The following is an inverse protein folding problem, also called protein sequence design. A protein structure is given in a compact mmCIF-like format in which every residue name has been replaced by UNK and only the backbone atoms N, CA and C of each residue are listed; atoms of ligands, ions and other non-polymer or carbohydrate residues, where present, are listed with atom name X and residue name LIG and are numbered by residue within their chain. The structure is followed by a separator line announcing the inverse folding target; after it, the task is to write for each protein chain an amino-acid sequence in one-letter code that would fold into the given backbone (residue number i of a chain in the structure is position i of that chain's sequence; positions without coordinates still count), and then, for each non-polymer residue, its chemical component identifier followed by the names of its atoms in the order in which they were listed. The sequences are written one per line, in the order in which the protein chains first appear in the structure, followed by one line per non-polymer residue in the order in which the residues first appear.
data_IF_552079726008
#
_entry.id   IF_552079726008
#
_cell.length_a   1.000
_cell.length_b   1.000
_cell.length_c   1.000
_cell.angle_alpha   90.00
_cell.angle_beta   90.00
_cell.angle_gamma   90.00
#
_symmetry.space_group_name_H-M   'P 1'
#
loop_
_entity.id
_entity.type
_entity.pdbx_description
1 polymer ?
#
# COMPACT_ATOMS: atom_id res chain seq x y z
N UNK A 1 25.46 -9.32 -26.09
CA UNK A 1 24.64 -8.16 -26.16
C UNK A 1 23.55 -7.83 -26.66
N UNK A 2 22.26 -6.47 -25.90
CA UNK A 2 21.29 -6.41 -26.05
C UNK A 2 20.27 -6.96 -24.35
N UNK A 3 20.24 -5.83 -23.47
CA UNK A 3 19.39 -5.33 -22.40
C UNK A 3 18.10 -5.34 -22.90
N UNK A 4 16.49 -6.08 -22.40
CA UNK A 4 15.28 -5.40 -22.84
C UNK A 4 14.66 -5.87 -20.93
N UNK A 5 14.47 -5.07 -20.44
CA UNK A 5 13.62 -3.87 -19.95
C UNK A 5 12.37 -4.46 -19.49
N UNK A 6 11.91 -4.46 -18.04
CA UNK A 6 10.83 -4.34 -17.77
C UNK A 6 9.64 -3.32 -17.86
N UNK A 7 8.54 -3.67 -17.33
CA UNK A 7 7.25 -3.14 -17.40
C UNK A 7 6.21 -4.25 -18.52
N UNK A 8 5.26 -4.40 -18.58
CA UNK A 8 4.09 -3.15 -18.11
C UNK A 8 2.77 -4.02 -17.12
N UNK A 9 2.20 -3.45 -15.84
CA UNK A 9 1.49 -4.20 -14.96
C UNK A 9 0.22 -3.97 -16.03
N UNK A 10 -0.52 -4.91 -16.33
CA UNK A 10 -2.36 -4.75 -17.05
C UNK A 10 -2.75 -4.18 -15.99
N UNK A 11 -3.97 -2.99 -15.93
CA UNK A 11 -4.54 -2.45 -15.66
C UNK A 11 -5.64 -2.81 -16.27
N UNK A 12 -7.11 -3.50 -16.61
CA UNK A 12 -8.12 -3.49 -17.03
C UNK A 12 -9.33 -2.83 -16.34
N UNK A 13 -10.06 -2.20 -17.12
CA UNK A 13 -11.29 -2.08 -16.80
C UNK A 13 -11.11 -0.44 -17.54
N UNK A 14 -12.33 0.06 -18.37
CA UNK A 14 -14.01 -0.28 -18.75
C UNK A 14 -14.53 -0.31 -19.80
N UNK A 15 -15.48 -0.99 -20.03
CA UNK A 15 -16.10 -1.01 -21.04
C UNK A 15 -17.01 -0.14 -21.23
N UNK A 16 -17.45 1.27 -22.08
CA UNK A 16 -18.16 2.34 -22.12
C UNK A 16 -19.60 1.36 -22.91
N UNK A 17 -20.96 1.91 -22.08
CA UNK A 17 -22.01 1.82 -22.56
C UNK A 17 -22.84 3.26 -22.39
N UNK A 18 -23.19 4.47 -23.38
CA UNK A 18 -23.66 5.54 -22.43
C UNK A 18 -24.90 5.44 -23.28
N UNK A 19 -25.62 5.77 -22.43
CA UNK A 19 -27.21 6.27 -21.98
C UNK A 19 -27.28 7.51 -21.61
N UNK A 20 -27.62 8.68 -22.38
CA UNK A 20 -27.47 10.27 -21.82
C UNK A 20 -28.76 10.38 -21.28
N UNK A 21 -28.71 10.91 -20.14
CA UNK A 21 -29.76 11.91 -19.49
C UNK A 21 -29.56 13.19 -19.26
N UNK A 22 -29.80 14.25 -19.42
CA UNK A 22 -29.31 15.36 -18.91
C UNK A 22 -30.20 15.69 -17.68
N UNK A 23 -30.19 16.37 -16.41
CA UNK A 23 -28.89 17.59 -16.43
C UNK A 23 -29.11 17.95 -14.86
N UNK A 24 -28.05 17.52 -14.10
CA UNK A 24 -27.93 18.42 -13.11
C UNK A 24 -26.56 18.83 -12.78
N UNK A 25 -26.18 19.97 -13.04
CA UNK A 25 -24.77 20.98 -13.11
C UNK A 25 -24.16 20.41 -11.86
N UNK A 26 -23.06 18.78 -12.08
CA UNK A 26 -21.87 19.19 -11.12
C UNK A 26 -20.71 19.20 -12.32
N UNK A 27 -20.07 20.33 -11.95
CA UNK A 27 -18.59 20.31 -13.05
C UNK A 27 -18.40 19.41 -13.14
N UNK A 28 -17.76 19.14 -14.44
CA UNK A 28 -16.74 17.76 -15.13
C UNK A 28 -15.79 17.84 -13.96
N UNK A 29 -15.28 17.39 -13.09
CA UNK A 29 -14.64 16.76 -12.09
C UNK A 29 -13.17 16.88 -13.20
N UNK A 30 -12.85 17.65 -13.42
CA UNK A 30 -11.53 17.88 -14.29
C UNK A 30 -10.35 17.24 -13.95
N UNK A 31 -9.34 17.36 -14.56
CA UNK A 31 -8.30 16.69 -14.44
C UNK A 31 -7.01 17.26 -13.44
N UNK A 32 -7.73 18.61 -12.88
CA UNK A 32 -7.89 19.25 -11.20
C UNK A 32 -7.71 18.37 -10.03
N UNK A 33 -8.48 17.21 -9.89
CA UNK A 33 -8.72 17.39 -8.70
C UNK A 33 -8.11 15.59 -8.40
N UNK A 34 -7.18 15.40 -9.20
CA UNK A 34 -6.13 13.91 -9.01
C UNK A 34 -4.45 14.75 -8.47
N UNK A 35 -4.21 14.33 -7.86
CA UNK A 35 -2.75 14.59 -6.99
C UNK A 35 -1.79 13.22 -6.75
N UNK A 36 -0.58 13.37 -7.43
CA UNK A 36 0.39 12.72 -7.38
C UNK A 36 1.47 13.10 -6.29
N UNK A 37 1.73 12.07 -5.13
CA UNK A 37 2.75 12.40 -4.11
C UNK A 37 4.33 11.54 -4.63
N UNK A 38 5.07 12.45 -4.90
CA UNK A 38 6.24 11.48 -4.91
C UNK A 38 7.37 11.63 -3.81
N UNK A 39 7.36 10.42 -3.50
CA UNK A 39 8.12 10.29 -2.38
C UNK A 39 9.35 10.92 -2.19
N UNK A 40 10.47 10.95 -3.19
CA UNK A 40 11.56 10.93 -3.93
C UNK A 40 11.75 12.43 -3.41
N UNK A 41 10.56 13.62 -3.88
CA UNK A 41 10.20 14.70 -3.46
C UNK A 41 10.19 15.06 -2.23
N UNK A 42 8.81 14.30 -1.98
CA UNK A 42 8.12 15.21 -0.47
C UNK A 42 7.89 14.04 0.17
N UNK A 43 8.69 13.34 1.11
CA UNK A 43 9.05 11.83 1.73
C UNK A 43 8.09 11.94 2.93
N UNK A 44 8.25 13.64 3.65
CA UNK A 44 7.22 13.62 4.83
C UNK A 44 5.62 13.66 3.88
N UNK A 45 5.21 13.51 3.18
CA UNK A 45 3.90 13.57 2.63
C UNK A 45 3.63 11.97 2.47
N UNK A 46 4.80 11.00 2.43
CA UNK A 46 4.35 9.47 2.73
C UNK A 46 4.16 8.97 3.89
N UNK A 47 3.43 8.73 4.08
CA UNK A 47 2.88 7.78 6.08
C UNK A 47 3.24 6.67 6.29
N UNK A 48 3.63 7.11 7.44
CA UNK A 48 4.63 5.80 7.95
C UNK A 48 3.83 4.03 7.67
N UNK A 49 2.33 4.35 7.70
CA UNK A 49 1.48 2.88 7.02
C UNK A 49 1.88 2.83 5.65
N UNK A 50 2.07 3.47 4.74
CA UNK A 50 2.68 3.22 3.28
C UNK A 50 3.97 2.19 3.35
N UNK A 51 5.12 3.51 3.62
CA UNK A 51 6.46 2.92 3.02
C UNK A 51 6.69 2.14 3.81
N UNK A 52 5.95 1.14 5.35
CA UNK A 52 5.78 0.07 5.84
C UNK A 52 4.97 -0.90 5.42
N UNK A 53 4.15 -1.11 5.25
CA UNK A 53 3.19 -2.14 4.16
C UNK A 53 3.93 -1.99 2.63
N UNK A 54 4.64 -1.59 1.93
CA UNK A 54 5.04 -1.69 0.85
C UNK A 54 6.51 -2.28 0.94
N UNK A 55 7.37 -1.58 1.80
CA UNK A 55 8.33 -2.86 2.83
C UNK A 55 8.20 -4.06 2.67
N UNK A 56 6.96 -4.36 3.59
CA UNK A 56 6.60 -5.99 3.43
C UNK A 56 5.99 -6.63 2.69
N UNK A 57 5.56 -5.68 1.68
CA UNK A 57 5.56 -6.64 0.05
C UNK A 57 6.78 -6.76 -0.51
N UNK A 58 8.06 -6.12 -0.48
CA UNK A 58 9.03 -6.41 -0.72
C UNK A 58 9.84 -7.57 0.04
N UNK A 59 9.86 -7.87 1.08
CA UNK A 59 9.74 -8.60 1.85
C UNK A 59 9.22 -10.01 2.12
N UNK A 60 8.11 -9.86 1.47
CA UNK A 60 7.34 -11.50 1.27
C UNK A 60 7.36 -11.58 -0.45
N UNK A 61 8.12 -10.89 -1.58
CA UNK A 61 7.89 -11.23 -2.54
C UNK A 61 8.50 -12.72 -2.45
N UNK A 62 7.55 -13.46 -3.70
CA UNK A 62 7.46 -15.04 -3.78
C UNK A 62 8.69 -15.18 -5.00
N UNK A 63 8.92 -14.57 -5.90
CA UNK A 63 9.74 -14.23 -6.74
C UNK A 63 11.30 -14.17 -6.62
N UNK A 64 11.98 -14.01 -5.83
CA UNK A 64 13.37 -14.10 -5.52
C UNK A 64 14.05 -15.23 -5.33
N UNK A 65 14.78 -15.35 -6.57
CA UNK A 65 15.68 -16.68 -6.08
C UNK A 65 16.91 -17.12 -5.45
N UNK A 66 16.97 -15.78 -4.43
CA UNK A 66 17.57 -15.23 -3.22
C UNK A 66 16.69 -15.08 -2.80
N UNK A 67 16.48 -15.90 -1.43
CA UNK A 67 15.49 -15.02 -0.61
C UNK A 67 15.37 -13.60 -0.59
N UNK A 68 13.61 -13.34 -0.60
CA UNK A 68 13.17 -11.83 -0.81
C UNK A 68 13.54 -10.88 0.39
N UNK A 69 14.32 -10.39 0.50
CA UNK A 69 14.85 -9.75 1.56
C UNK A 69 16.53 -8.84 1.51
N UNK A 70 16.07 -7.46 1.23
CA UNK A 70 17.25 -6.58 0.64
C UNK A 70 18.28 -6.45 1.45
N UNK A 71 19.71 -6.26 0.80
CA UNK A 71 20.94 -6.54 0.61
C UNK A 71 21.26 -6.42 2.35
N UNK A 72 21.10 -5.18 2.32
CA UNK A 72 21.40 -4.52 3.48
C UNK A 72 20.51 -5.07 5.19
N UNK A 73 19.23 -5.36 4.95
CA UNK A 73 19.04 -6.11 5.85
C UNK A 73 19.45 -7.78 5.97
N UNK A 74 19.91 -8.19 4.51
CA UNK A 74 20.75 -9.37 4.61
C UNK A 74 21.74 -9.56 5.69
N UNK A 75 22.87 -8.34 5.46
CA UNK A 75 24.06 -8.67 5.74
C UNK A 75 23.98 -7.99 7.19
N UNK A 76 22.94 -7.21 7.89
CA UNK A 76 22.43 -6.87 8.96
C UNK A 76 21.82 -8.00 10.58
N UNK A 77 21.05 -9.05 9.69
CA UNK A 77 20.83 -10.11 10.14
C UNK A 77 21.20 -11.32 10.40
N UNK A 78 20.71 -12.29 11.24
CA UNK A 78 20.95 -14.27 11.07
C UNK A 78 20.08 -14.49 10.35
N UNK A 79 20.09 -15.88 9.68
CA UNK A 79 19.26 -16.67 8.82
C UNK A 79 17.93 -16.55 9.41
N UNK A 80 17.60 -16.78 11.39
CA UNK A 80 16.61 -17.43 11.81
C UNK A 80 15.74 -15.43 11.93
N UNK A 81 16.93 -14.62 12.04
CA UNK A 81 16.26 -13.11 11.84
C UNK A 81 15.48 -12.59 10.31
N UNK A 82 15.94 -13.09 9.26
CA UNK A 82 15.46 -13.27 8.10
C UNK A 82 14.06 -13.90 8.13
N UNK A 83 14.25 -15.27 8.68
CA UNK A 83 12.77 -15.76 9.03
C UNK A 83 11.86 -15.36 9.28
N UNK A 84 12.02 -14.68 10.44
CA UNK A 84 11.00 -14.01 11.71
C UNK A 84 10.52 -12.52 10.77
N UNK A 85 11.69 -11.84 9.90
CA UNK A 85 11.16 -10.52 9.07
C UNK A 85 9.89 -11.51 8.00
N UNK A 86 10.80 -12.63 7.35
CA UNK A 86 9.87 -13.05 6.06
C UNK A 86 8.34 -12.87 6.83
N UNK A 87 8.52 -13.84 7.92
CA UNK A 87 7.31 -14.55 8.66
C UNK A 87 5.97 -13.16 8.91
N UNK A 88 7.12 -12.40 9.28
CA UNK A 88 6.12 -11.39 9.49
C UNK A 88 5.48 -10.72 8.35
N UNK A 89 5.88 -10.31 7.56
CA UNK A 89 5.84 -9.28 6.42
C UNK A 89 4.83 -10.72 5.70
N UNK A 90 4.82 -12.13 5.57
CA UNK A 90 4.02 -12.92 4.53
C UNK A 90 2.15 -12.91 5.64
N UNK A 91 2.66 -12.76 6.89
CA UNK A 91 1.61 -12.62 7.58
C UNK A 91 0.40 -10.96 6.97
N UNK A 92 1.18 -10.08 7.35
CA UNK A 92 1.06 -8.98 6.65
C UNK A 92 0.00 -8.54 5.79
N UNK A 93 0.91 -9.19 4.47
CA UNK A 93 0.21 -9.21 3.20
C UNK A 93 -0.81 -10.66 3.35
N UNK A 94 -1.08 -11.31 3.76
CA UNK A 94 -2.18 -12.31 3.54
C UNK A 94 -3.39 -11.59 4.49
N UNK A 95 -3.19 -10.63 5.76
CA UNK A 95 -3.77 -10.03 6.50
C UNK A 95 -4.42 -8.71 5.47
N UNK A 96 -3.53 -7.94 4.48
CA UNK A 96 -4.26 -7.17 3.43
C UNK A 96 -4.82 -7.58 2.41
N UNK A 97 -4.53 -8.85 1.63
CA UNK A 97 -5.06 -9.40 0.85
C UNK A 97 -6.78 -10.15 1.19
N UNK A 98 -7.14 -9.77 2.80
CA UNK A 98 -8.20 -10.78 3.35
C UNK A 98 -8.88 -9.09 3.43
N UNK A 99 -8.54 -7.96 3.75
CA UNK A 99 -9.35 -6.65 4.32
C UNK A 99 -9.75 -6.19 3.00
N UNK A 100 -8.55 -6.62 1.63
CA UNK A 100 -8.92 -6.04 0.52
C UNK A 100 -10.38 -6.64 -0.06
N UNK A 101 -10.15 -8.19 0.24
CA UNK A 101 -11.47 -8.89 -0.39
C UNK A 101 -12.34 -8.44 0.26
N UNK A 102 -12.56 -8.14 1.80
CA UNK A 102 -13.90 -8.14 2.06
C UNK A 102 -14.22 -6.34 1.70
N UNK A 103 -13.53 -5.43 1.38
CA UNK A 103 -13.64 -3.98 0.86
C UNK A 103 -14.01 -4.16 -0.78
N UNK A 104 -13.49 -5.25 -1.25
CA UNK A 104 -14.31 -5.13 -2.72
C UNK A 104 -15.66 -6.22 -2.54
N UNK A 105 -16.03 -6.82 -2.00
CA UNK A 105 -17.54 -7.44 -1.37
C UNK A 105 -18.27 -6.25 -0.93
N UNK A 106 -18.02 -5.25 -0.56
CA UNK A 106 -18.84 -3.95 -0.24
C UNK A 106 -19.52 -3.14 -1.43
N UNK A 107 -18.35 -3.37 -3.09
CA UNK A 107 -18.95 -3.13 -4.21
C UNK A 107 -20.46 -3.94 -4.66
N UNK A 108 -20.46 -5.13 -3.92
CA UNK A 108 -21.38 -6.00 -4.50
C UNK A 108 -22.90 -5.70 -4.41
N UNK A 109 -23.93 -5.31 -4.51
CA UNK A 109 -25.41 -4.66 -4.58
C UNK A 109 -25.22 -3.32 -4.25
N UNK A 110 -24.04 -2.40 -4.60
CA UNK A 110 -24.50 -0.95 -4.54
C UNK A 110 -25.91 -0.56 -5.18
N UNK A 111 -26.55 -0.16 -4.36
CA UNK A 111 -27.61 1.23 -4.50
C UNK A 111 -27.51 2.71 -4.38
N UNK A 112 -28.20 3.43 -4.85
CA UNK A 112 -27.63 4.99 -3.93
C UNK A 112 -27.61 5.36 -3.16
N UNK A 113 -28.98 4.49 -2.25
CA UNK A 113 -28.94 4.16 -0.96
C UNK A 113 -28.38 3.96 0.53
N UNK A 114 -27.49 2.81 -0.58
CA UNK A 114 -26.59 2.52 0.59
C UNK A 114 -25.17 2.76 0.41
N UNK A 115 -25.11 3.63 -0.95
CA UNK A 115 -23.40 4.07 -1.18
C UNK A 115 -22.56 4.82 0.30
N UNK A 116 -23.25 5.85 0.86
CA UNK A 116 -23.00 6.39 1.91
C UNK A 116 -22.29 5.19 3.28
N UNK A 117 -23.31 4.73 3.78
CA UNK A 117 -22.79 3.84 4.43
C UNK A 117 -21.84 2.45 4.05
N UNK A 118 -21.86 2.30 2.53
CA UNK A 118 -20.88 1.08 2.08
C UNK A 118 -19.72 1.53 1.94
N UNK A 119 -19.15 2.98 1.51
CA UNK A 119 -18.49 3.66 1.38
C UNK A 119 -17.64 3.78 3.16
N UNK A 120 -18.39 4.36 4.26
CA UNK A 120 -18.00 3.88 5.43
C UNK A 120 -17.22 3.11 5.93
N UNK A 121 -17.55 1.61 5.50
CA UNK A 121 -17.20 0.44 6.15
C UNK A 121 -16.09 0.22 5.55
N UNK A 122 -15.66 0.85 3.78
CA UNK A 122 -14.63 0.30 2.75
C UNK A 122 -13.33 1.66 3.48
N UNK A 123 -13.64 2.53 4.26
CA UNK A 123 -13.02 3.37 4.58
C UNK A 123 -12.29 2.33 6.19
N UNK A 124 -13.46 2.31 7.12
CA UNK A 124 -13.36 1.71 8.02
C UNK A 124 -12.35 0.30 7.91
N UNK A 125 -12.40 -0.61 6.79
CA UNK A 125 -11.37 -1.17 6.09
C UNK A 125 -10.43 -1.00 5.98
N UNK A 126 -10.14 0.12 5.19
CA UNK A 126 -8.79 0.49 4.66
C UNK A 126 -8.14 1.12 5.92
N UNK A 127 -8.51 1.83 7.26
CA UNK A 127 -7.63 2.30 8.33
C UNK A 127 -7.56 0.87 9.21
N UNK A 128 -8.17 -0.21 9.42
CA UNK A 128 -7.59 -1.33 9.81
C UNK A 128 -6.54 -2.30 9.33
N UNK A 129 -6.52 -1.55 7.77
CA UNK A 129 -5.33 -2.52 6.90
C UNK A 129 -3.80 -1.70 6.96
N UNK A 130 -4.20 -0.17 7.35
CA UNK A 130 -3.33 0.60 7.99
C UNK A 130 -2.16 0.49 9.14
N UNK A 131 -3.54 0.39 10.18
CA UNK A 131 -3.18 0.03 11.48
C UNK A 131 -2.38 -1.25 11.40
N UNK A 132 -2.50 -2.09 11.01
CA UNK A 132 -2.07 -3.67 11.26
C UNK A 132 -0.27 -3.76 10.40
N UNK A 133 -0.41 -2.67 9.27
CA UNK A 133 0.95 -2.73 9.02
C UNK A 133 1.80 -1.85 9.84
N UNK A 134 1.27 -1.00 10.63
CA UNK A 134 1.85 -0.43 12.03
C UNK A 134 2.14 -1.25 13.14
N UNK A 135 0.81 -2.28 13.65
CA UNK A 135 1.09 -3.21 14.38
C UNK A 135 2.48 -4.14 14.09
N UNK A 136 2.47 -4.50 12.78
CA UNK A 136 3.02 -5.89 12.61
C UNK A 136 4.93 -5.15 12.44
N UNK A 137 4.93 -4.13 12.37
CA UNK A 137 6.39 -2.64 12.14
C UNK A 137 6.91 -3.74 13.91
N UNK A 138 5.80 -2.38 14.36
CA UNK A 138 5.70 -2.09 16.17
C UNK A 138 6.20 -3.94 16.81
N UNK A 139 5.83 -4.98 16.55
CA UNK A 139 5.82 -6.12 17.09
C UNK A 139 7.19 -6.75 16.14
N UNK A 140 7.66 -6.38 15.11
CA UNK A 140 9.00 -7.07 13.79
C UNK A 140 9.88 -6.49 15.07
N UNK A 141 10.29 -4.56 15.30
CA UNK A 141 11.21 -4.24 15.35
C UNK A 141 11.55 -4.01 16.82
N UNK A 142 10.19 -4.91 17.68
CA UNK A 142 10.68 -5.61 19.48
C UNK A 142 11.35 -6.60 19.35
N UNK A 143 11.29 -7.63 18.65
CA UNK A 143 11.84 -8.82 18.34
C UNK A 143 13.02 -9.12 17.50
N UNK A 144 13.72 -8.12 17.09
CA UNK A 144 15.20 -8.04 16.40
C UNK A 144 15.93 -6.84 17.02
N UNK A 145 17.19 -7.65 17.02
CA UNK A 145 18.46 -6.75 17.58
C UNK A 145 18.01 -5.76 17.28
N UNK A 146 18.96 -4.49 17.94
CA UNK A 146 19.50 -3.00 17.68
C UNK A 146 19.77 -3.06 16.08
N UNK A 147 20.66 -4.04 15.22
CA UNK A 147 21.64 -3.78 14.10
C UNK A 147 20.35 -3.87 12.96
N UNK A 148 18.96 -5.04 13.19
CA UNK A 148 18.36 -5.46 12.53
C UNK A 148 16.92 -4.55 12.26
N UNK A 149 16.61 -3.51 13.86
CA UNK A 149 16.29 -3.25 13.56
C UNK A 149 16.08 -1.87 12.81
N UNK A 150 17.53 -0.99 12.69
CA UNK A 150 17.87 -0.18 12.33
C UNK A 150 17.83 -0.70 10.63
N UNK A 151 18.33 -1.79 10.32
CA UNK A 151 18.10 -1.90 8.63
C UNK A 151 17.04 -2.43 8.28
N UNK A 152 16.22 -2.65 8.95
CA UNK A 152 14.89 -2.48 8.39
C UNK A 152 14.21 -1.12 8.36
N UNK A 153 14.89 -0.20 9.28
CA UNK A 153 14.22 1.13 9.40
C UNK A 153 14.26 1.76 8.10
N UNK A 154 16.14 1.57 7.91
CA UNK A 154 16.67 2.09 6.82
C UNK A 154 15.80 1.55 5.70
N UNK A 155 15.34 0.48 5.59
CA UNK A 155 14.62 -0.05 3.97
C UNK A 155 12.95 0.45 4.28
N UNK A 156 12.74 0.57 5.25
CA UNK A 156 11.51 1.10 5.05
C UNK A 156 11.46 2.97 4.45
N UNK A 157 12.72 3.30 5.09
CA UNK A 157 12.56 4.73 4.58
C UNK A 157 13.17 4.59 3.01
N UNK A 158 13.74 3.88 2.77
CA UNK A 158 14.28 3.74 1.07
C UNK A 158 13.25 3.58 0.38
N UNK A 159 12.57 2.64 0.86
CA UNK A 159 11.48 2.50 0.44
C UNK A 159 10.44 3.74 0.30
N UNK A 160 10.27 4.48 1.51
CA UNK A 160 9.32 5.63 1.52
C UNK A 160 9.49 7.04 0.16
N UNK A 161 11.33 7.01 -0.46
CA UNK A 161 11.61 7.51 -1.02
C UNK A 161 11.61 7.18 -2.54
N UNK A 162 11.05 5.90 -2.42
CA UNK A 162 10.51 5.27 -4.06
C UNK A 162 9.30 5.27 -4.02
N UNK A 163 8.51 5.90 -3.24
CA UNK A 163 6.90 5.64 -3.47
C UNK A 163 6.45 6.58 -4.14
N UNK A 164 5.16 6.26 -4.86
CA UNK A 164 4.48 7.23 -5.31
C UNK A 164 2.94 6.97 -5.13
N UNK A 165 2.07 8.04 -5.11
CA UNK A 165 0.72 7.85 -4.30
C UNK A 165 -0.20 8.47 -5.05
N UNK A 166 -0.94 8.45 -6.23
CA UNK A 166 -2.16 9.07 -7.09
C UNK A 166 -3.08 8.85 -6.33
N UNK A 167 -4.02 9.85 -6.12
CA UNK A 167 -5.54 10.35 -5.40
C UNK A 167 -6.23 11.11 -5.99
N UNK A 168 -7.16 11.15 -5.28
CA UNK A 168 -8.05 12.57 -5.47
C UNK A 168 -7.32 13.20 -4.33
N UNK A 169 -7.86 14.48 -4.65
CA UNK A 169 -6.59 15.13 -3.48
C UNK A 169 -8.07 15.85 -2.66
N UNK A 170 -9.51 15.55 -2.27
CA UNK A 170 -10.22 15.31 -1.36
C UNK A 170 -9.93 14.13 -0.34
N UNK A 171 -9.26 12.71 -0.75
CA UNK A 171 -8.74 12.07 0.16
C UNK A 171 -7.47 12.03 0.92
N UNK A 172 -6.74 13.05 0.29
CA UNK A 172 -5.46 13.16 1.14
C UNK A 172 -5.53 13.35 2.61
N UNK A 173 -6.50 13.64 3.07
CA UNK A 173 -6.61 14.00 5.01
C UNK A 173 -6.74 12.55 5.58
N UNK A 174 -7.24 11.90 4.81
CA UNK A 174 -7.47 10.50 4.94
C UNK A 174 -6.73 9.57 4.35
N UNK A 175 -5.57 9.68 3.34
CA UNK A 175 -4.81 9.21 3.01
C UNK A 175 -3.20 8.95 4.38
N UNK A 176 -3.21 10.41 4.73
CA UNK A 176 -1.98 10.56 5.85
C UNK A 176 -2.44 9.84 7.16
N UNK A 177 -3.98 9.07 7.53
CA UNK A 177 -4.31 8.31 8.39
C UNK A 177 -3.84 7.16 8.83
N UNK A 178 -2.85 6.07 9.34
CA UNK A 178 -2.83 7.02 10.82
C UNK A 178 -1.27 7.02 10.88
N UNK A 179 -1.08 8.28 11.56
CA UNK A 179 0.49 8.55 11.88
C UNK A 179 1.61 7.61 12.34
#
# INVERSE_FOLDING_TARGET
MKRLRFGVALVYLMLTAVSVVHTQDKPPTSDSDIITIDGAKNPELIPNWAAWLEAFRFMAAPAAPVEPIPTTIYLATSREQRALIRKEAMFVIAQERELGQRALKLQDGLTAENVPERSDQADVLELKRRQAALDARDRLLAKLPVEGQIAVREFAEHVRKGYKATMVKSKLAQFLLPE
#
